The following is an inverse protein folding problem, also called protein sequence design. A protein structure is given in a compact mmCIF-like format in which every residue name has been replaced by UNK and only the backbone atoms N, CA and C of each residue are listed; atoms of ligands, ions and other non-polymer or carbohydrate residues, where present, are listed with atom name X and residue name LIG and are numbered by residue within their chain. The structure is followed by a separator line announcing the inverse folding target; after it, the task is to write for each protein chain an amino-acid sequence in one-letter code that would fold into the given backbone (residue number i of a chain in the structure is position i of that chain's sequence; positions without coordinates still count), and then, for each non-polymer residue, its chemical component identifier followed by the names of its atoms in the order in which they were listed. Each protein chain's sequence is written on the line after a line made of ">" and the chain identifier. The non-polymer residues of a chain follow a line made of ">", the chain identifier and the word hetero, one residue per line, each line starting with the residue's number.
data_IF_248493774300
#
_entry.id   IF_248493774300
#
_cell.length_a   1.000
_cell.length_b   1.000
_cell.length_c   1.000
_cell.angle_alpha   90.00
_cell.angle_beta   90.00
_cell.angle_gamma   90.00
#
_symmetry.space_group_name_H-M   'P 1'
#
loop_
_entity.id
_entity.type
_entity.pdbx_description
1 polymer ?
#
# COMPACT_ATOMS: atom_id res chain seq x y z
N UNK A 1 -12.76 3.97 -2.06
CA UNK A 1 -11.92 3.14 -1.23
C UNK A 1 -11.54 1.48 -1.04
N UNK A 2 -10.27 1.10 -0.74
CA UNK A 2 -10.76 -0.02 -0.38
C UNK A 2 -9.65 -0.77 0.67
N UNK A 3 -9.88 -2.10 0.80
CA UNK A 3 -9.43 -3.26 1.79
C UNK A 3 -8.76 -4.58 1.77
N UNK A 4 -7.60 -4.37 1.89
CA UNK A 4 -6.99 -5.53 1.28
C UNK A 4 -5.95 -6.41 2.30
N UNK A 5 -6.50 -7.81 2.73
CA UNK A 5 -5.56 -8.41 4.08
C UNK A 5 -4.48 -9.05 3.43
N UNK A 6 -3.51 -8.75 3.85
CA UNK A 6 -2.18 -9.52 4.16
C UNK A 6 -2.14 -10.90 5.19
N UNK A 7 -1.69 -11.28 4.62
CA UNK A 7 -2.15 -13.24 5.02
C UNK A 7 -3.45 -13.38 5.14
N UNK A 8 -4.07 -14.75 5.52
CA UNK A 8 -5.01 -15.45 5.27
C UNK A 8 -5.23 -15.87 6.64
N UNK A 9 -4.37 -16.53 7.73
CA UNK A 9 -4.75 -16.79 8.44
C UNK A 9 -3.49 -17.42 9.98
N UNK A 10 -2.97 -16.38 10.85
CA UNK A 10 -3.89 -15.27 11.00
C UNK A 10 -3.75 -14.00 9.66
N UNK A 11 -4.61 -13.02 9.80
CA UNK A 11 -4.22 -11.77 8.67
C UNK A 11 -3.53 -11.02 9.76
N UNK A 12 -2.00 -11.36 9.26
CA UNK A 12 -1.05 -9.97 9.35
C UNK A 12 -1.24 -8.30 9.31
N UNK A 13 -1.80 -8.24 8.36
CA UNK A 13 -2.05 -6.70 8.19
C UNK A 13 -3.63 -6.38 7.31
N UNK A 14 -3.50 -4.89 6.83
CA UNK A 14 -4.79 -4.67 5.64
C UNK A 14 -3.69 -3.39 4.96
N UNK A 15 -3.67 -3.65 3.64
CA UNK A 15 -3.68 -2.16 2.86
C UNK A 15 -4.50 -1.72 3.10
N UNK A 16 -4.53 -0.55 3.27
CA UNK A 16 -6.16 0.39 2.84
C UNK A 16 -5.55 1.07 2.11
N UNK A 17 -6.46 1.62 1.17
CA UNK A 17 -6.70 2.41 -0.12
C UNK A 17 -7.31 3.67 -0.31
N UNK A 18 -7.00 4.71 -0.62
CA UNK A 18 -7.91 5.90 -0.11
C UNK A 18 -8.05 6.45 -1.49
N UNK A 19 -8.75 7.15 -2.09
CA UNK A 19 -8.63 8.38 -3.29
C UNK A 19 -9.23 9.88 -3.24
N UNK A 20 -8.68 10.47 -3.49
CA UNK A 20 -8.70 11.91 -3.15
C UNK A 20 -8.95 12.81 -4.83
N UNK A 21 -10.30 13.12 -4.53
CA UNK A 21 -10.54 13.52 -5.96
C UNK A 21 -10.26 15.28 -6.67
N UNK A 22 -9.48 15.88 -4.90
CA UNK A 22 -9.15 17.31 -5.28
C UNK A 22 -7.71 17.30 -5.48
N UNK A 23 -6.93 16.09 -5.37
CA UNK A 23 -5.14 15.90 -5.77
C UNK A 23 -5.37 15.30 -7.06
N UNK A 24 -6.71 14.46 -7.42
CA UNK A 24 -6.25 13.13 -8.31
C UNK A 24 -5.33 11.86 -8.00
N UNK A 25 -5.20 11.89 -6.93
CA UNK A 25 -4.30 10.82 -6.67
C UNK A 25 -4.55 9.69 -5.02
N UNK A 26 -4.20 8.49 -5.49
CA UNK A 26 -4.65 7.76 -4.39
C UNK A 26 -3.18 7.74 -3.56
N UNK A 27 -4.01 7.60 -2.22
CA UNK A 27 -2.91 6.97 -1.38
C UNK A 27 -3.18 5.55 -0.97
N UNK A 28 -1.98 4.83 0.32
CA UNK A 28 -2.47 3.73 0.97
C UNK A 28 -1.28 3.98 1.90
N UNK A 29 -2.03 2.93 2.91
CA UNK A 29 -1.19 2.66 4.42
C UNK A 29 -1.10 1.00 4.72
N UNK A 30 -0.16 0.50 4.73
CA UNK A 30 -0.44 -0.79 5.78
C UNK A 30 -0.42 -1.20 6.77
N UNK A 31 -1.62 -0.95 7.94
CA UNK A 31 -2.26 -1.37 8.88
C UNK A 31 -1.67 -2.74 9.71
N UNK A 32 -1.10 -3.20 10.37
CA UNK A 32 -0.64 -4.35 11.44
C UNK A 32 -1.91 -4.93 12.04
N UNK A 33 -2.02 -6.07 12.04
CA UNK A 33 -3.50 -6.53 12.65
C UNK A 33 -3.00 -7.70 13.21
N UNK A 34 -4.01 -8.12 14.62
CA UNK A 34 -4.06 -9.64 15.29
C UNK A 34 -2.40 -9.30 16.31
N UNK A 35 -1.92 -10.41 16.06
CA UNK A 35 -0.31 -10.78 16.74
C UNK A 35 0.39 -9.86 15.96
N UNK A 36 0.59 -9.04 15.05
CA UNK A 36 1.58 -8.32 14.43
C UNK A 36 1.32 -7.05 15.01
N UNK A 37 0.43 -6.30 15.45
CA UNK A 37 -0.05 -5.10 16.17
C UNK A 37 0.78 -4.93 17.39
N UNK A 38 1.30 -4.07 17.38
CA UNK A 38 2.55 -3.48 18.19
C UNK A 38 3.91 -4.02 18.48
N UNK A 39 4.11 -5.15 17.48
CA UNK A 39 5.08 -5.93 16.98
C UNK A 39 5.98 -5.64 16.31
N UNK A 40 7.64 -4.89 16.74
CA UNK A 40 7.91 -4.17 15.27
C UNK A 40 8.64 -5.41 14.14
N UNK A 41 7.90 -5.13 12.88
CA UNK A 41 8.36 -6.30 11.72
C UNK A 41 8.33 -6.05 10.59
N UNK A 42 9.26 -6.42 9.81
CA UNK A 42 9.57 -5.63 8.68
C UNK A 42 7.74 -5.30 7.74
N UNK A 43 7.98 -4.06 7.20
CA UNK A 43 6.40 -4.11 6.89
C UNK A 43 6.56 -3.10 5.94
N UNK A 44 6.20 -3.10 4.34
CA UNK A 44 6.40 -1.98 3.28
C UNK A 44 4.69 -1.70 2.98
N UNK A 45 4.35 -0.51 2.70
CA UNK A 45 3.15 0.06 1.79
C UNK A 45 3.96 0.37 0.30
N UNK A 46 3.85 -0.29 -0.95
CA UNK A 46 3.73 0.20 -2.32
C UNK A 46 2.90 0.48 -2.96
N UNK A 47 2.36 1.39 -3.61
CA UNK A 47 1.79 2.03 -4.50
C UNK A 47 1.46 2.14 -5.81
N UNK A 48 1.23 2.37 -7.13
CA UNK A 48 1.79 2.98 -8.11
C UNK A 48 0.67 2.50 -8.99
N UNK A 49 0.80 3.74 -10.26
CA UNK A 49 -0.47 2.98 -11.36
C UNK A 49 -0.77 2.08 -12.46
N UNK A 50 -1.55 1.71 -12.58
CA UNK A 50 -1.26 0.31 -13.73
C UNK A 50 -0.54 0.90 -15.11
N UNK A 51 0.20 -0.58 -15.42
CA UNK A 51 0.86 -0.26 -16.69
C UNK A 51 2.36 0.97 -16.42
N UNK A 52 2.14 1.10 -14.86
CA UNK A 52 3.77 1.83 -14.55
C UNK A 52 4.75 0.85 -13.87
N UNK A 53 6.14 1.24 -14.18
CA UNK A 53 6.60 0.32 -12.82
C UNK A 53 6.47 0.64 -11.81
N UNK A 54 7.11 -0.65 -10.60
CA UNK A 54 6.96 -0.55 -8.99
C UNK A 54 7.89 0.35 -8.46
N UNK A 55 7.43 0.99 -7.93
CA UNK A 55 8.67 2.13 -6.99
C UNK A 55 9.39 1.31 -6.23
N UNK A 56 10.50 1.70 -6.04
CA UNK A 56 11.82 1.07 -5.22
C UNK A 56 11.97 1.38 -3.83
N UNK A 57 11.32 0.62 -2.81
CA UNK A 57 12.14 0.43 -1.46
C UNK A 57 13.45 0.34 -0.89
N UNK A 58 13.50 1.59 0.04
CA UNK A 58 13.04 1.72 1.41
C UNK A 58 12.26 3.37 1.26
N UNK A 59 12.61 4.48 0.05
CA UNK A 59 12.91 5.67 0.09
C UNK A 59 12.10 6.05 -1.51
N UNK A 60 11.25 5.95 -2.63
CA UNK A 60 10.61 6.92 -3.24
C UNK A 60 9.04 7.10 -2.95
N UNK A 61 8.96 7.97 -4.19
CA UNK A 61 7.13 7.98 -4.02
C UNK A 61 6.87 6.98 -4.24
N UNK A 62 5.67 6.28 -3.59
CA UNK A 62 4.81 5.34 -3.48
C UNK A 62 5.21 4.32 -2.75
N UNK A 63 6.64 4.37 -2.36
CA UNK A 63 7.07 3.33 -1.65
C UNK A 63 7.49 3.69 -0.51
N UNK A 64 6.92 2.83 0.71
CA UNK A 64 7.35 3.35 2.16
C UNK A 64 7.53 1.27 3.11
N UNK A 65 9.08 1.35 2.96
CA UNK A 65 9.72 0.30 3.72
C UNK A 65 10.23 0.20 4.63
N UNK A 66 10.21 -0.57 5.73
CA UNK A 66 11.08 -0.40 6.87
C UNK A 66 10.83 -1.09 7.98
N UNK A 67 11.14 -1.24 9.01
CA UNK A 67 10.50 -1.65 10.24
C UNK A 67 9.79 -1.00 11.34
N UNK A 68 8.26 -1.45 10.77
CA UNK A 68 7.40 -0.69 12.13
C UNK A 68 6.71 -1.46 12.79
N UNK A 69 6.05 -0.92 13.83
CA UNK A 69 5.25 -1.71 15.14
C UNK A 69 4.11 -1.46 14.23
N UNK A 70 3.36 -0.75 14.10
CA UNK A 70 1.79 -0.49 13.79
C UNK A 70 1.53 -0.44 12.24
N UNK A 71 2.29 0.57 11.50
CA UNK A 71 1.67 0.84 10.08
C UNK A 71 2.95 1.29 9.23
N UNK A 72 3.02 1.24 7.98
CA UNK A 72 3.91 2.05 6.74
C UNK A 72 2.94 2.44 6.04
N UNK A 73 3.23 4.07 5.78
CA UNK A 73 2.43 4.84 4.79
C UNK A 73 2.28 6.36 5.73
N UNK A 74 1.74 7.01 4.47
CA UNK A 74 0.24 6.93 3.92
C UNK A 74 2.12 6.89 2.50
N UNK A 75 1.61 6.48 1.43
CA UNK A 75 2.50 6.39 0.11
C UNK A 75 1.37 6.73 -0.75
N UNK A 76 1.80 7.12 -1.37
CA UNK A 76 0.52 8.00 -2.64
C UNK A 76 1.58 7.56 -3.79
N UNK A 77 0.17 7.57 -4.74
CA UNK A 77 0.49 7.38 -6.43
C UNK A 77 1.45 8.94 -7.25
N UNK A 78 2.26 9.19 -7.91
CA UNK A 78 3.01 9.92 -8.17
C UNK A 78 2.16 11.74 -8.16
N UNK A 79 3.08 12.59 -8.00
CA UNK A 79 2.36 13.89 -8.19
C UNK A 79 2.14 14.42 -9.80
N UNK A 80 1.11 15.10 -9.93
CA UNK A 80 1.02 15.62 -11.17
C UNK A 80 0.43 14.23 -12.16
N UNK A 81 0.36 13.05 -11.67
CA UNK A 81 -0.11 11.99 -12.62
C UNK A 81 -2.41 12.14 -12.36
N UNK A 82 -2.82 12.17 -13.34
CA UNK A 82 -4.31 12.49 -13.20
C UNK A 82 -4.73 10.96 -13.05
N UNK A 83 -4.93 10.54 -11.66
CA UNK A 83 -5.56 9.10 -11.14
C UNK A 83 -6.73 9.06 -11.85
N UNK A 84 -7.66 9.47 -12.07
CA UNK A 84 -9.22 10.09 -12.37
C UNK A 84 -9.23 8.57 -13.54
N UNK A 85 -10.43 7.63 -13.23
CA UNK A 85 -10.49 6.56 -14.19
C UNK A 85 -9.10 5.39 -14.55
N UNK A 86 -8.11 5.87 -13.72
CA UNK A 86 -7.05 4.66 -13.52
C UNK A 86 -6.76 3.74 -12.55
N UNK A 87 -6.73 2.67 -13.06
CA UNK A 87 -6.30 1.30 -11.86
C UNK A 87 -4.95 1.95 -11.14
N UNK A 88 -4.40 1.21 -9.99
CA UNK A 88 -3.73 0.70 -9.88
C UNK A 88 -3.21 -0.65 -9.30
N UNK A 89 -1.74 -0.62 -8.95
CA UNK A 89 -0.81 -1.88 -8.53
C UNK A 89 -0.94 -1.51 -7.07
N UNK A 90 -0.84 -2.70 -6.22
CA UNK A 90 -0.54 -2.35 -4.54
C UNK A 90 0.38 -3.52 -4.15
N UNK A 91 1.35 -2.87 -3.61
CA UNK A 91 1.71 -4.31 -2.57
C UNK A 91 2.07 -3.87 -1.43
N UNK A 92 1.52 -5.09 -0.31
CA UNK A 92 1.73 -4.92 1.14
C UNK A 92 2.59 -5.94 1.52
N UNK A 93 3.58 -5.71 2.91
CA UNK A 93 4.40 -6.81 3.03
C UNK A 93 4.06 -6.19 4.94
N UNK A 94 4.32 -7.76 5.45
CA UNK A 94 4.37 -7.64 6.94
C UNK A 94 4.84 -8.78 7.39
N UNK A 95 5.87 -8.79 8.29
CA UNK A 95 6.79 -9.84 8.42
C UNK A 95 7.15 -10.81 7.39
N UNK A 96 8.00 -10.39 5.94
CA UNK A 96 7.96 -10.79 5.11
C UNK A 96 6.83 -11.58 3.80
N UNK A 97 5.80 -11.70 4.71
CA UNK A 97 4.20 -12.19 3.97
C UNK A 97 4.15 -10.95 3.27
N UNK A 98 3.94 -11.24 1.63
CA UNK A 98 3.84 -10.29 0.39
C UNK A 98 1.81 -10.83 0.47
N UNK A 99 1.41 -9.48 -0.20
CA UNK A 99 0.05 -9.70 -0.59
C UNK A 99 0.14 -8.59 -1.48
N UNK A 100 0.44 -8.94 -2.85
CA UNK A 100 -0.23 -7.65 -4.30
C UNK A 100 -1.36 -7.93 -4.95
N UNK A 101 -1.81 -7.01 -4.84
CA UNK A 101 -3.05 -6.41 -5.92
C UNK A 101 -2.92 -5.57 -7.26
N UNK A 102 -3.67 -6.50 -8.35
CA UNK A 102 -3.51 -5.64 -9.74
C UNK A 102 -3.86 -5.19 -10.71
N UNK A 103 -4.61 -4.11 -10.76
CA UNK A 103 -5.50 -3.67 -11.73
C UNK A 103 -6.71 -3.09 -10.94
N UNK A 104 -6.82 -2.86 -9.27
CA UNK A 104 -7.53 -2.21 -8.88
C UNK A 104 -7.88 -1.05 -8.76
N UNK A 105 -8.93 -0.47 -8.13
CA UNK A 105 -9.46 0.71 -7.60
C UNK A 105 -9.34 2.07 -9.02
N UNK A 106 -9.90 0.97 -9.85
CA UNK A 106 -9.99 2.05 -11.38
C UNK A 106 -11.31 2.86 -11.38
N UNK A 107 -11.20 3.99 -10.57
CA UNK A 107 -12.15 5.07 -10.74
C UNK A 107 -11.77 6.31 -10.23
#
# INVERSE_FOLDING_TARGET
>A
MGHYAIGSSPVLGYMDVYWSGTTKRNCMVVNHSSATYGTRLYTEASIWPYGSAAPSCPSSVGCDGGMYSYYAGPVYTPAGVDMSSRCLNIKGVVDWTTATRTRVHCG
#
